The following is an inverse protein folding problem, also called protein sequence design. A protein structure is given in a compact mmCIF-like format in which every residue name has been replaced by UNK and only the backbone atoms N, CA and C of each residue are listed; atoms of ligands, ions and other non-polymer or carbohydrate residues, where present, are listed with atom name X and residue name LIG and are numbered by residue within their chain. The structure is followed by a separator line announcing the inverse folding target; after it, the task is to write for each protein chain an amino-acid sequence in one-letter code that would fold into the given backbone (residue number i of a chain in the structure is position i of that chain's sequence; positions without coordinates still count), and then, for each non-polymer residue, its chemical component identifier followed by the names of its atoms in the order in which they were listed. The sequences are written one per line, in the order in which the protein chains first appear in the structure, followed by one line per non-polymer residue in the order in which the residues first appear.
data_IF_147044038327
#
_entry.id   IF_147044038327
#
_cell.length_a   1.000
_cell.length_b   1.000
_cell.length_c   1.000
_cell.angle_alpha   90.00
_cell.angle_beta   90.00
_cell.angle_gamma   90.00
#
_symmetry.space_group_name_H-M   'P 1'
#
loop_
_entity.id
_entity.type
_entity.pdbx_description
1 polymer ?
#
# COMPACT_ATOMS: atom_id res chain seq x y z
N UNK A 1 -0.53 -16.06 -2.75
CA UNK A 1 1.01 -15.58 -1.98
C UNK A 1 1.99 -15.87 -1.69
N UNK A 2 3.19 -14.65 -1.92
CA UNK A 2 4.50 -15.50 -2.35
C UNK A 2 5.36 -15.10 -0.78
N UNK A 3 6.36 -15.35 -0.98
CA UNK A 3 7.68 -15.08 0.48
C UNK A 3 8.66 -14.79 -0.24
N UNK A 4 9.27 -13.45 -0.22
CA UNK A 4 10.01 -13.19 -0.69
C UNK A 4 11.27 -12.86 0.20
N UNK A 5 12.64 -13.82 -0.04
CA UNK A 5 13.83 -13.80 0.47
C UNK A 5 14.30 -12.34 -0.23
N UNK A 6 15.32 -12.03 0.39
CA UNK A 6 16.19 -10.47 -0.19
C UNK A 6 16.97 -11.04 -0.24
N UNK A 7 17.71 -12.56 -0.63
CA UNK A 7 18.98 -13.30 -1.01
C UNK A 7 18.51 -14.17 -2.09
N UNK A 8 19.40 -13.95 -3.20
CA UNK A 8 19.10 -15.19 -4.52
C UNK A 8 19.72 -16.07 -3.98
N UNK A 9 19.19 -17.23 -3.79
CA UNK A 9 19.74 -18.64 -2.96
C UNK A 9 19.21 -19.45 -4.05
N UNK A 10 20.24 -20.46 -4.80
CA UNK A 10 19.99 -21.70 -5.64
C UNK A 10 19.53 -22.84 -5.18
N UNK A 11 19.13 -24.08 -5.47
CA UNK A 11 18.86 -25.15 -4.86
C UNK A 11 20.31 -25.80 -4.28
N UNK A 12 21.20 -25.41 -4.50
CA UNK A 12 22.86 -25.48 -3.91
C UNK A 12 22.72 -25.13 -2.62
N UNK A 13 22.73 -24.00 -3.26
CA UNK A 13 22.33 -22.66 -1.74
C UNK A 13 21.76 -23.42 -0.39
N UNK A 14 20.26 -23.79 -0.53
CA UNK A 14 19.78 -24.40 0.24
C UNK A 14 20.33 -25.72 0.91
N UNK A 15 20.83 -26.47 0.31
CA UNK A 15 21.45 -27.84 0.45
C UNK A 15 22.72 -27.66 1.18
N UNK A 16 23.79 -26.19 1.34
CA UNK A 16 24.66 -25.67 1.53
C UNK A 16 24.44 -25.15 3.21
N UNK A 17 22.61 -24.96 3.66
CA UNK A 17 22.74 -24.07 4.86
C UNK A 17 23.19 -25.56 5.74
N UNK A 18 23.55 -25.02 7.45
CA UNK A 18 24.21 -25.54 8.18
C UNK A 18 22.85 -26.47 8.95
N UNK A 19 22.86 -27.52 9.81
CA UNK A 19 21.52 -27.94 10.57
C UNK A 19 21.34 -27.15 11.43
N UNK A 20 22.30 -26.13 11.96
CA UNK A 20 21.88 -25.27 12.84
C UNK A 20 20.98 -24.36 12.37
N UNK A 21 20.58 -24.24 11.42
CA UNK A 21 19.88 -23.05 10.61
C UNK A 21 20.71 -21.54 9.73
N UNK A 22 20.50 -21.29 8.95
CA UNK A 22 21.36 -20.30 8.88
C UNK A 22 19.89 -18.76 8.51
N UNK A 23 19.93 -17.74 9.23
CA UNK A 23 19.29 -16.92 9.08
C UNK A 23 19.05 -16.16 7.89
N UNK A 24 18.15 -15.87 7.32
CA UNK A 24 17.75 -14.94 5.87
C UNK A 24 16.68 -14.06 5.93
N UNK A 25 16.83 -12.56 5.82
CA UNK A 25 16.38 -11.18 5.41
C UNK A 25 14.82 -12.03 4.81
N UNK A 26 13.27 -11.78 5.34
CA UNK A 26 12.75 -11.73 3.87
C UNK A 26 12.22 -10.06 4.02
N UNK A 27 11.30 -9.62 2.86
CA UNK A 27 10.62 -8.37 2.69
C UNK A 27 10.31 -7.84 3.84
N UNK A 28 9.79 -8.86 4.30
CA UNK A 28 8.57 -8.54 5.67
C UNK A 28 9.71 -7.92 6.99
N UNK A 29 10.84 -8.25 6.82
CA UNK A 29 11.65 -7.63 7.72
C UNK A 29 12.05 -6.27 7.36
N UNK A 30 12.43 -5.67 5.98
CA UNK A 30 12.62 -4.93 5.51
C UNK A 30 11.42 -3.65 5.73
N UNK A 31 10.60 -3.86 5.87
CA UNK A 31 9.07 -2.77 6.17
C UNK A 31 9.13 -2.06 7.32
N UNK A 32 9.61 -3.26 8.28
CA UNK A 32 10.03 -2.20 9.91
C UNK A 32 9.03 -3.11 10.56
N UNK A 33 7.60 -3.65 10.43
CA UNK A 33 6.56 -4.23 10.95
C UNK A 33 7.58 -5.48 11.70
N UNK A 34 8.64 -5.99 11.40
CA UNK A 34 8.49 -6.49 12.42
C UNK A 34 9.54 -6.10 13.08
N UNK A 35 9.37 -6.41 14.59
CA UNK A 35 10.54 -6.09 15.51
C UNK A 35 11.57 -7.02 15.74
N UNK A 36 12.73 -6.47 15.80
CA UNK A 36 13.85 -7.03 15.98
C UNK A 36 14.20 -7.78 14.53
N UNK A 37 14.08 -9.31 14.82
CA UNK A 37 14.13 -10.28 13.56
C UNK A 37 13.17 -11.44 13.29
N UNK A 38 11.62 -10.94 13.60
CA UNK A 38 10.64 -11.74 13.70
C UNK A 38 10.05 -12.57 12.57
N UNK A 39 10.67 -11.04 11.08
CA UNK A 39 10.15 -10.93 9.99
C UNK A 39 11.41 -12.16 9.12
N UNK A 40 12.62 -12.33 10.00
CA UNK A 40 13.63 -13.33 8.98
C UNK A 40 13.12 -14.60 9.38
N UNK A 41 13.57 -15.76 8.53
CA UNK A 41 12.98 -16.94 8.24
C UNK A 41 14.55 -17.80 8.41
N UNK A 42 14.44 -19.23 9.32
CA UNK A 42 15.85 -19.87 9.36
C UNK A 42 15.42 -21.03 8.52
N UNK A 43 16.56 -21.49 7.59
CA UNK A 43 16.26 -22.26 7.00
C UNK A 43 17.20 -23.18 7.02
N UNK A 44 16.74 -24.47 7.41
CA UNK A 44 17.89 -26.00 7.99
C UNK A 44 17.86 -26.57 6.90
N UNK A 45 18.31 -27.55 6.20
CA UNK A 45 19.18 -28.51 5.93
C UNK A 45 19.04 -29.86 6.85
N UNK A 46 18.89 -30.93 6.24
CA UNK A 46 19.23 -31.90 7.23
C UNK A 46 19.70 -32.90 6.49
N UNK A 47 20.80 -33.37 6.81
CA UNK A 47 21.71 -33.83 5.86
C UNK A 47 21.29 -35.69 5.66
N UNK A 48 20.53 -36.06 6.55
CA UNK A 48 19.71 -38.03 6.70
C UNK A 48 18.67 -37.80 5.39
N UNK A 49 17.65 -36.54 5.71
CA UNK A 49 16.60 -36.82 5.09
C UNK A 49 16.53 -35.78 3.96
N UNK A 50 17.66 -35.16 3.71
CA UNK A 50 17.75 -34.36 2.51
C UNK A 50 16.92 -33.14 2.46
N UNK A 51 16.01 -32.76 3.22
CA UNK A 51 15.21 -32.00 3.54
C UNK A 51 15.37 -30.80 3.54
N UNK A 52 15.02 -29.48 3.05
CA UNK A 52 15.12 -28.42 3.17
C UNK A 52 14.08 -27.59 3.78
N UNK A 53 14.21 -27.33 5.15
CA UNK A 53 13.15 -26.69 6.10
C UNK A 53 12.97 -25.20 6.50
N UNK A 54 12.46 -24.58 6.50
CA UNK A 54 12.10 -22.72 6.32
C UNK A 54 10.88 -22.83 7.70
N UNK A 55 11.70 -22.19 8.83
CA UNK A 55 11.30 -22.12 10.08
C UNK A 55 10.92 -20.50 10.26
N UNK A 56 9.79 -19.95 10.35
CA UNK A 56 9.96 -18.58 10.99
C UNK A 56 10.39 -18.31 12.43
N UNK A 57 10.93 -17.51 12.67
CA UNK A 57 11.94 -17.06 14.07
C UNK A 57 10.28 -16.61 14.98
N UNK A 58 9.12 -16.06 14.26
CA UNK A 58 8.26 -15.64 15.29
C UNK A 58 7.29 -16.89 16.06
N UNK A 59 7.54 -18.04 15.08
CA UNK A 59 6.73 -19.27 15.47
C UNK A 59 7.35 -20.13 14.76
N UNK A 60 8.12 -21.01 16.07
CA UNK A 60 8.52 -22.42 15.99
C UNK A 60 7.74 -23.31 15.55
N UNK A 61 6.11 -23.42 15.97
CA UNK A 61 5.33 -24.49 15.57
C UNK A 61 4.65 -24.59 14.32
N UNK A 62 5.03 -23.79 13.46
CA UNK A 62 5.00 -23.66 11.64
C UNK A 62 6.19 -23.87 10.93
N UNK A 63 6.15 -25.00 10.35
CA UNK A 63 7.56 -24.88 9.16
C UNK A 63 6.84 -25.21 7.87
N UNK A 64 7.57 -25.25 6.57
CA UNK A 64 7.48 -25.36 5.63
C UNK A 64 8.65 -26.14 4.82
N UNK A 65 8.32 -27.43 3.89
CA UNK A 65 9.56 -27.65 3.43
C UNK A 65 9.34 -27.35 1.90
N UNK A 66 10.66 -27.20 1.24
CA UNK A 66 11.31 -27.00 0.26
C UNK A 66 10.86 -28.11 -0.87
N UNK A 67 10.13 -27.98 -1.76
CA UNK A 67 9.85 -29.51 -2.64
C UNK A 67 10.46 -29.28 -3.97
N UNK A 68 10.80 -28.24 -4.44
CA UNK A 68 10.91 -28.16 -5.78
C UNK A 68 11.27 -26.83 -6.32
N UNK A 69 12.39 -26.64 -7.75
CA UNK A 69 12.52 -25.40 -8.20
C UNK A 69 11.77 -25.02 -9.30
N UNK A 70 10.82 -24.55 -9.57
CA UNK A 70 10.03 -23.78 -10.24
C UNK A 70 10.13 -22.90 -11.63
N UNK A 71 11.47 -22.18 -11.10
CA UNK A 71 12.03 -21.23 -12.29
C UNK A 71 13.22 -20.78 -11.29
N UNK A 72 13.99 -19.96 -12.63
CA UNK A 72 15.42 -19.56 -11.73
C UNK A 72 15.69 -18.40 -13.39
N UNK A 73 15.95 -17.67 -12.37
CA UNK A 73 16.96 -16.26 -13.37
C UNK A 73 18.28 -16.12 -13.10
N UNK A 74 19.30 -16.57 -13.65
CA UNK A 74 20.70 -16.48 -13.10
C UNK A 74 20.50 -15.28 -12.47
N UNK A 75 21.01 -15.00 -11.13
CA UNK A 75 21.05 -13.95 -10.24
C UNK A 75 20.93 -12.94 -9.72
N UNK A 76 19.16 -13.28 -10.43
CA UNK A 76 18.11 -12.59 -9.87
C UNK A 76 16.72 -12.74 -9.46
N UNK A 77 16.43 -14.27 -9.93
CA UNK A 77 15.04 -14.61 -9.00
C UNK A 77 15.12 -15.98 -9.06
N UNK A 78 15.15 -17.53 -7.99
CA UNK A 78 14.88 -17.99 -7.85
C UNK A 78 13.41 -18.74 -6.94
N UNK A 79 12.76 -19.27 -7.51
CA UNK A 79 11.28 -19.57 -7.41
C UNK A 79 10.69 -21.15 -6.87
N UNK A 80 10.71 -21.51 -5.69
CA UNK A 80 10.41 -22.52 -5.28
C UNK A 80 9.48 -22.64 -4.41
N UNK A 81 8.73 -24.43 -4.70
CA UNK A 81 7.46 -24.47 -4.51
C UNK A 81 7.71 -25.31 -2.03
N UNK A 82 7.00 -24.88 -2.09
CA UNK A 82 6.69 -25.02 -0.56
C UNK A 82 5.47 -26.07 -0.06
N UNK A 83 5.57 -26.93 0.39
CA UNK A 83 4.34 -27.55 1.29
C UNK A 83 3.29 -27.05 1.98
N UNK A 84 3.86 -25.94 2.78
CA UNK A 84 2.93 -25.21 3.66
C UNK A 84 3.09 -23.70 3.70
N UNK A 85 1.99 -23.31 4.27
CA UNK A 85 1.96 -21.67 4.38
C UNK A 85 2.84 -20.96 5.40
N UNK A 86 3.74 -19.86 5.36
CA UNK A 86 4.52 -19.53 6.15
C UNK A 86 3.76 -18.27 6.21
N UNK A 87 2.53 -18.39 7.25
CA UNK A 87 2.47 -16.82 7.81
C UNK A 87 2.75 -16.70 8.79
N UNK A 88 3.45 -15.43 8.98
CA UNK A 88 4.14 -14.36 10.21
C UNK A 88 3.26 -14.35 11.04
N UNK A 89 3.48 -14.47 12.39
CA UNK A 89 2.60 -14.00 13.68
C UNK A 89 2.58 -12.62 13.74
N UNK A 90 0.99 -11.82 13.75
CA UNK A 90 1.26 -10.68 14.42
C UNK A 90 1.01 -10.16 12.91
N UNK A 91 0.86 -10.27 11.56
CA UNK A 91 0.30 -9.77 10.36
C UNK A 91 -0.97 -10.15 10.88
N UNK A 92 -1.38 -9.02 11.22
CA UNK A 92 -3.10 -8.95 10.84
C UNK A 92 -3.31 -9.26 9.43
N UNK A 93 -3.18 -9.90 8.55
CA UNK A 93 -3.52 -9.72 7.16
C UNK A 93 -4.74 -9.67 6.58
N UNK A 94 -5.53 -8.56 7.37
CA UNK A 94 -6.59 -7.75 7.36
C UNK A 94 -6.18 -6.03 7.29
N UNK A 95 -5.08 -6.15 8.09
CA UNK A 95 -4.62 -5.03 8.26
C UNK A 95 -2.95 -4.47 7.42
N UNK A 96 -3.17 -4.88 6.09
CA UNK A 96 -2.31 -4.72 5.40
C UNK A 96 -2.53 -3.22 4.96
N UNK A 97 -2.22 -2.17 5.38
CA UNK A 97 -1.98 -0.44 5.25
C UNK A 97 -2.06 0.15 6.20
N UNK A 98 -1.33 0.15 7.60
CA UNK A 98 -1.00 0.83 8.55
C UNK A 98 0.69 0.40 7.89
N UNK A 99 1.71 2.04 7.15
CA UNK A 99 2.75 1.48 6.68
C UNK A 99 3.80 1.46 7.98
N UNK A 100 5.12 1.33 7.81
CA UNK A 100 5.97 2.00 8.89
C UNK A 100 5.31 4.01 8.65
N UNK A 101 5.58 4.01 9.77
CA UNK A 101 5.28 5.77 10.03
C UNK A 101 6.11 6.47 8.85
N UNK A 102 5.30 6.78 8.17
CA UNK A 102 5.67 7.60 6.53
C UNK A 102 6.16 8.64 7.45
N UNK A 103 7.43 9.88 7.05
CA UNK A 103 7.44 10.79 7.39
C UNK A 103 6.36 11.63 6.94
N UNK A 104 5.70 12.49 8.18
CA UNK A 104 4.63 13.49 7.81
C UNK A 104 4.48 13.77 6.24
N UNK A 105 3.36 12.94 6.17
CA UNK A 105 2.71 13.09 4.29
C UNK A 105 2.58 14.28 4.52
N UNK A 106 3.60 15.03 3.23
CA UNK A 106 3.51 15.86 2.58
C UNK A 106 2.85 15.50 1.30
N UNK A 107 1.78 15.84 1.14
CA UNK A 107 0.92 16.02 0.43
C UNK A 107 1.02 16.24 -1.30
N UNK A 108 1.26 17.56 -0.96
CA UNK A 108 2.08 18.12 -2.18
C UNK A 108 3.19 17.78 -3.05
N UNK A 109 4.69 17.06 -2.28
CA UNK A 109 5.41 16.54 -2.71
C UNK A 109 5.36 15.13 -3.49
N UNK A 110 4.18 14.33 -2.67
CA UNK A 110 3.43 12.98 -3.30
C UNK A 110 3.06 13.55 -4.63
N UNK A 111 2.35 14.29 -4.89
CA UNK A 111 1.81 14.91 -6.35
C UNK A 111 2.94 15.07 -7.35
N UNK A 112 3.71 16.14 -6.96
CA UNK A 112 4.76 16.63 -8.00
C UNK A 112 6.00 15.27 -7.77
N UNK A 113 6.23 14.35 -7.29
CA UNK A 113 6.77 13.54 -7.72
C UNK A 113 5.75 12.21 -8.78
N UNK A 114 4.95 12.05 -8.42
CA UNK A 114 3.45 11.44 -9.51
C UNK A 114 3.85 11.77 -10.70
N UNK A 115 4.03 12.93 -10.88
CA UNK A 115 4.25 13.94 -12.30
C UNK A 115 3.26 14.13 -13.18
N UNK A 116 1.52 13.92 -12.65
CA UNK A 116 0.59 14.07 -13.23
C UNK A 116 -0.32 14.70 -12.86
N UNK A 117 0.02 15.09 -12.14
CA UNK A 117 -0.82 16.28 -10.86
C UNK A 117 -0.37 17.65 -10.72
N UNK A 118 0.14 18.17 -11.49
CA UNK A 118 1.18 19.36 -11.05
C UNK A 118 0.00 20.47 -11.29
N UNK A 119 -1.34 20.65 -11.63
CA UNK A 119 -2.27 21.46 -11.50
C UNK A 119 -3.00 21.32 -10.21
N UNK A 120 -3.41 19.73 -9.27
CA UNK A 120 -3.77 19.73 -8.31
C UNK A 120 -3.00 20.47 -7.42
N UNK A 121 -1.32 19.91 -7.30
CA UNK A 121 -0.49 20.39 -6.55
C UNK A 121 -0.77 22.26 -6.36
N UNK A 122 -0.41 22.77 -7.50
CA UNK A 122 -0.71 24.16 -7.52
C UNK A 122 -2.09 24.51 -6.71
N UNK A 123 -3.13 23.99 -6.85
CA UNK A 123 -4.50 24.23 -6.61
C UNK A 123 -4.37 23.99 -4.98
N UNK A 124 -3.63 23.21 -4.51
CA UNK A 124 -3.46 22.98 -2.99
C UNK A 124 -2.52 23.86 -2.54
N UNK A 125 -1.56 24.13 -2.96
CA UNK A 125 -0.68 25.01 -2.70
C UNK A 125 -1.32 26.88 -2.87
N UNK A 126 -2.27 27.10 -3.78
CA UNK A 126 -2.80 27.88 -3.64
C UNK A 126 -3.86 28.24 -2.82
N UNK A 127 -4.52 27.01 -2.51
CA UNK A 127 -5.72 27.06 -1.58
C UNK A 127 -5.60 27.06 0.05
N UNK A 128 -4.54 27.05 0.33
CA UNK A 128 -3.39 26.84 1.39
C UNK A 128 -4.33 25.57 2.23
N UNK A 129 -5.38 25.01 1.92
CA UNK A 129 -6.06 23.34 2.52
C UNK A 129 -5.04 22.31 2.93
N UNK A 130 -3.76 22.27 2.42
CA UNK A 130 -2.85 21.24 2.83
C UNK A 130 -3.03 21.13 4.47
N UNK A 131 -2.62 22.01 5.28
CA UNK A 131 -2.45 21.93 6.30
C UNK A 131 -3.57 21.55 7.09
N UNK A 132 -5.21 21.41 6.65
CA UNK A 132 -6.44 20.93 7.16
C UNK A 132 -6.53 19.41 6.72
N UNK A 133 -5.82 18.98 5.56
CA UNK A 133 -5.48 17.41 5.11
C UNK A 133 -4.73 16.79 5.93
N UNK A 134 -3.65 17.11 6.22
CA UNK A 134 -2.38 16.94 7.16
C UNK A 134 -3.15 16.79 8.25
N UNK A 135 -4.19 17.54 9.24
CA UNK A 135 -4.29 17.25 10.34
C UNK A 135 -5.28 16.29 10.99
N UNK A 136 -6.37 16.34 9.49
CA UNK A 136 -7.34 15.10 9.00
C UNK A 136 -6.49 14.19 9.46
N UNK A 137 -5.72 13.42 8.39
CA UNK A 137 -4.71 12.17 8.23
C UNK A 137 -3.96 12.07 9.57
N UNK A 138 -4.22 12.74 10.80
CA UNK A 138 -4.26 11.91 12.23
C UNK A 138 -5.25 11.46 12.86
N UNK A 139 -6.05 11.46 12.05
CA UNK A 139 -7.24 10.89 12.73
C UNK A 139 -7.85 9.62 12.28
N UNK A 140 -8.72 9.10 11.62
CA UNK A 140 -9.10 8.07 11.23
C UNK A 140 -8.33 7.77 9.56
N UNK A 141 -7.42 8.93 8.90
CA UNK A 141 -6.85 8.96 7.77
C UNK A 141 -8.07 9.35 6.93
N UNK A 142 -6.93 10.01 5.41
CA UNK A 142 -7.94 10.60 4.73
C UNK A 142 -8.30 9.41 3.42
N UNK A 143 -9.02 9.51 2.09
CA UNK A 143 -8.90 9.40 1.07
C UNK A 143 -9.25 10.15 0.21
N UNK A 144 -7.76 10.45 -0.92
CA UNK A 144 -7.95 11.50 -1.60
C UNK A 144 -7.80 11.26 -3.03
N UNK A 145 -9.02 11.97 -3.47
CA UNK A 145 -8.79 11.39 -5.42
C UNK A 145 -8.42 12.10 -6.09
N UNK A 146 -7.32 11.93 -6.58
CA UNK A 146 -6.75 13.60 -7.44
C UNK A 146 -6.96 13.09 -8.90
N UNK A 147 -7.62 14.48 -9.78
CA UNK A 147 -7.71 14.77 -10.94
C UNK A 147 -6.67 14.60 -11.85
N UNK A 148 -5.91 13.95 -12.76
CA UNK A 148 -4.69 14.14 -13.43
C UNK A 148 -4.63 15.43 -14.48
N UNK A 149 -3.85 16.21 -14.61
CA UNK A 149 -3.54 17.15 -15.22
C UNK A 149 -4.57 17.03 -16.79
N UNK A 150 -4.43 15.55 -17.14
CA UNK A 150 -5.10 15.74 -18.64
C UNK A 150 -6.59 15.69 -18.12
N UNK A 151 -7.32 15.29 -16.80
CA UNK A 151 -8.46 15.58 -16.48
C UNK A 151 -9.22 16.82 -16.61
N UNK A 152 -8.41 17.89 -16.09
CA UNK A 152 -8.14 19.32 -15.97
C UNK A 152 -8.04 19.68 -17.36
N UNK A 153 -7.24 19.23 -18.34
CA UNK A 153 -6.92 19.98 -19.99
C UNK A 153 -8.61 19.52 -20.33
N UNK A 154 -9.44 18.32 -20.29
CA UNK A 154 -10.48 17.92 -20.67
C UNK A 154 -11.50 18.89 -20.00
N UNK A 155 -11.57 19.42 -19.06
CA UNK A 155 -12.68 20.84 -18.55
C UNK A 155 -13.35 21.45 -19.98
N UNK A 156 -14.02 21.51 -19.87
CA UNK A 156 -14.80 22.66 -21.07
C UNK A 156 -14.12 23.82 -20.56
N UNK A 157 -14.15 25.15 -21.20
CA UNK A 157 -13.47 26.31 -21.82
C UNK A 157 -13.89 26.99 -21.17
N UNK A 158 -14.70 26.98 -20.46
CA UNK A 158 -16.07 27.79 -19.94
C UNK A 158 -15.91 27.50 -18.12
N UNK A 159 -15.02 26.70 -17.74
CA UNK A 159 -14.97 26.63 -16.39
C UNK A 159 -13.45 26.44 -15.94
N UNK A 160 -13.06 27.66 -15.37
CA UNK A 160 -11.67 27.72 -15.19
C UNK A 160 -11.27 27.38 -13.65
N UNK A 161 -11.44 26.61 -13.29
CA UNK A 161 -11.27 25.95 -11.75
C UNK A 161 -9.51 26.47 -10.82
N UNK A 162 -8.34 26.91 -11.75
CA UNK A 162 -7.30 27.37 -11.29
C UNK A 162 -7.49 29.03 -11.04
N UNK A 163 -8.77 29.67 -11.79
CA UNK A 163 -8.88 31.44 -11.85
C UNK A 163 -9.31 31.32 -10.68
N UNK A 164 -10.63 30.11 -9.41
CA UNK A 164 -11.31 30.44 -8.73
C UNK A 164 -10.51 31.21 -7.67
N UNK A 165 -11.06 31.83 -6.54
CA UNK A 165 -10.55 32.26 -5.49
C UNK A 165 -9.94 31.28 -4.76
N UNK A 166 -8.99 31.75 -3.62
CA UNK A 166 -8.44 30.42 -2.74
C UNK A 166 -9.71 29.52 -1.94
N UNK A 167 -10.60 30.36 -1.61
CA UNK A 167 -11.13 29.60 -0.72
C UNK A 167 -12.52 28.41 -2.06
N UNK A 168 -12.89 28.96 -2.90
CA UNK A 168 -13.91 28.06 -4.10
C UNK A 168 -12.54 26.73 -4.39
N UNK A 169 -11.15 26.90 -4.91
CA UNK A 169 -10.26 25.80 -4.59
C UNK A 169 -10.39 25.06 -3.49
N UNK A 170 -10.43 25.59 -2.51
CA UNK A 170 -10.33 24.32 -1.16
C UNK A 170 -11.50 23.75 -1.24
N UNK A 171 -12.69 24.72 -1.67
CA UNK A 171 -13.64 23.56 -1.26
C UNK A 171 -13.81 22.31 -2.67
N UNK A 172 -13.59 22.90 -3.94
CA UNK A 172 -12.85 21.79 -4.69
C UNK A 172 -11.80 20.66 -4.87
N UNK A 173 -11.18 20.77 -3.83
CA UNK A 173 -10.11 20.31 -3.37
C UNK A 173 -11.03 19.08 -2.24
N UNK A 174 -11.23 19.85 -1.34
CA UNK A 174 -12.58 18.73 -0.16
C UNK A 174 -13.33 18.23 -0.89
N UNK A 175 -13.87 18.83 -1.94
CA UNK A 175 -14.71 17.51 -2.66
C UNK A 175 -14.48 16.20 -2.86
N UNK A 176 -12.95 16.20 -3.39
CA UNK A 176 -12.65 15.29 -3.84
C UNK A 176 -11.61 14.12 -2.24
N UNK A 177 -12.36 14.66 -1.25
CA UNK A 177 -11.43 14.28 -0.22
C UNK A 177 -12.63 13.39 1.01
N UNK A 178 -12.23 12.06 1.45
CA UNK A 178 -13.30 11.15 2.10
C UNK A 178 -12.46 11.56 3.64
N UNK A 179 -13.29 11.06 4.61
CA UNK A 179 -12.86 11.66 5.81
C UNK A 179 -12.32 10.20 6.70
N UNK A 180 -11.82 9.30 5.69
CA UNK A 180 -11.44 7.90 6.29
C UNK A 180 -10.57 7.14 5.27
N UNK A 181 -9.27 6.58 5.40
CA UNK A 181 -8.54 5.89 5.02
C UNK A 181 -9.22 4.73 4.45
N UNK A 182 -9.71 4.30 3.06
CA UNK A 182 -10.19 3.23 2.06
C UNK A 182 -9.10 2.78 1.22
N UNK A 183 -8.86 1.30 1.70
CA UNK A 183 -7.56 0.63 1.03
C UNK A 183 -8.83 0.37 -0.83
N UNK A 184 -8.00 0.04 -1.45
CA UNK A 184 -8.57 -0.06 -2.71
C UNK A 184 -9.78 -1.54 -2.92
N UNK A 185 -9.06 -2.35 -2.09
CA UNK A 185 -9.71 -3.58 -1.45
C UNK A 185 -11.05 -3.22 -0.92
N UNK A 186 -11.42 -2.44 0.09
CA UNK A 186 -12.29 -1.43 0.92
C UNK A 186 -13.21 -0.55 -0.34
N UNK A 187 -12.71 -0.20 -1.34
CA UNK A 187 -13.30 0.87 -1.99
C UNK A 187 -13.78 -0.34 -3.59
N UNK A 188 -13.36 -1.71 -3.58
CA UNK A 188 -13.51 -2.17 -4.63
C UNK A 188 -15.21 -3.17 -4.42
N UNK A 189 -15.23 -3.31 -2.47
CA UNK A 189 -16.57 -4.07 -2.19
C UNK A 189 -17.58 -3.17 -1.44
N UNK A 190 -17.32 -1.71 -1.61
CA UNK A 190 -18.28 -0.72 -1.02
C UNK A 190 -19.91 -1.04 -1.56
N UNK A 191 -20.68 -0.79 -0.84
CA UNK A 191 -21.92 -1.27 -0.28
C UNK A 191 -22.77 0.05 -0.62
N UNK A 192 -22.71 0.71 0.10
CA UNK A 192 -23.56 2.11 -0.14
C UNK A 192 -21.87 3.00 -1.25
N UNK A 193 -22.54 3.19 -1.77
CA UNK A 193 -21.54 3.77 -2.79
C UNK A 193 -21.25 5.83 -2.90
N UNK A 194 -22.53 5.98 -2.29
CA UNK A 194 -22.44 7.83 -2.03
C UNK A 194 -21.94 8.11 -0.46
N UNK A 195 -20.52 8.46 -0.68
CA UNK A 195 -19.89 8.73 0.64
C UNK A 195 -19.78 10.16 0.69
N UNK A 196 -20.09 10.74 1.97
CA UNK A 196 -19.48 11.94 2.61
C UNK A 196 -18.16 12.59 2.05
N UNK A 197 -17.72 13.70 1.77
CA UNK A 197 -16.51 15.10 1.62
C UNK A 197 -16.40 15.37 2.80
N UNK A 198 -15.08 16.27 2.93
CA UNK A 198 -14.75 16.81 3.20
C UNK A 198 -15.66 18.43 3.08
N UNK A 199 -16.09 18.30 2.20
CA UNK A 199 -16.65 19.60 1.53
C UNK A 199 -18.30 19.32 2.12
N UNK A 200 -18.67 17.65 2.64
CA UNK A 200 -20.06 17.78 3.15
C UNK A 200 -19.93 18.74 4.49
N UNK A 201 -18.96 18.49 5.65
CA UNK A 201 -19.19 19.53 6.70
C UNK A 201 -19.19 20.57 6.98
N UNK A 202 -18.88 21.73 5.84
CA UNK A 202 -18.97 23.08 5.42
C UNK A 202 -19.96 24.04 5.13
N UNK A 203 -21.21 22.37 4.19
CA UNK A 203 -22.12 23.15 3.53
C UNK A 203 -23.52 22.33 4.06
N UNK A 204 -23.00 21.23 4.81
CA UNK A 204 -24.52 20.42 5.38
C UNK A 204 -24.52 19.04 5.24
N UNK A 205 -25.26 18.32 5.71
CA UNK A 205 -25.39 16.73 5.07
C UNK A 205 -26.16 16.81 4.10
N UNK A 206 -25.74 15.93 3.31
CA UNK A 206 -26.23 14.76 1.95
C UNK A 206 -26.03 16.26 0.70
N UNK A 207 -25.20 17.30 1.05
CA UNK A 207 -23.85 18.06 0.05
C UNK A 207 -22.78 17.59 -0.39
N UNK A 208 -22.53 17.69 -1.28
CA UNK A 208 -21.04 17.63 -1.93
C UNK A 208 -20.86 16.39 -1.17
N UNK A 209 -21.58 14.75 -2.19
CA UNK A 209 -21.46 13.27 -1.60
C UNK A 209 -20.81 13.07 -3.08
N UNK A 210 -19.85 12.20 -3.22
CA UNK A 210 -19.25 11.62 -4.11
C UNK A 210 -19.60 10.25 -3.99
N UNK A 211 -19.86 10.22 -5.46
CA UNK A 211 -20.55 8.23 -5.85
C UNK A 211 -19.18 7.76 -6.63
N UNK A 212 -19.04 6.53 -5.61
CA UNK A 212 -18.06 5.67 -6.13
C UNK A 212 -18.43 4.33 -6.82
N UNK A 213 -17.70 4.33 -7.62
CA UNK A 213 -18.64 3.41 -8.71
C UNK A 213 -17.08 2.16 -9.34
N UNK A 214 -17.64 0.62 -9.49
CA UNK A 214 -16.45 0.18 -9.69
C UNK A 214 -16.67 -0.03 -11.44
N UNK A 215 -15.53 0.19 -12.39
CA UNK A 215 -15.20 0.27 -13.62
C UNK A 215 -14.30 -1.03 -14.24
N UNK A 216 -14.20 -2.06 -14.08
CA UNK A 216 -13.85 -3.34 -14.80
C UNK A 216 -12.40 -3.79 -13.85
N UNK A 217 -12.20 -3.45 -12.48
CA UNK A 217 -11.26 -3.91 -11.87
C UNK A 217 -11.02 -2.67 -11.36
N UNK A 218 -11.22 -1.23 -11.66
CA UNK A 218 -10.70 -0.01 -11.32
C UNK A 218 -12.01 0.29 -10.44
N UNK A 219 -11.70 1.81 -9.49
CA UNK A 219 -12.12 2.78 -8.76
C UNK A 219 -12.75 3.90 -9.94
N UNK A 220 -14.22 4.40 -9.75
CA UNK A 220 -13.96 5.60 -10.67
C UNK A 220 -15.14 6.37 -9.72
N UNK A 221 -14.77 7.63 -9.46
CA UNK A 221 -15.68 8.71 -8.48
C UNK A 221 -16.32 9.55 -9.49
N UNK A 222 -17.50 10.31 -9.34
CA UNK A 222 -18.56 10.85 -10.07
C UNK A 222 -18.89 11.77 -9.30
#
# INVERSE_FOLDING_TARGET
RCHVLLQYLTWSDLRRTPPAGALVTTLLQTTGYAPTNLGSLNITFDPTSGVVSLHPLNNSTVSANVLSLLKTVPYNLSIFTVDSLLAPHGVDLMASEAGPPSPPLNITRALIDGHNFNVAAAMLAASGVVEEFEADEGGAGITLFVPTDQAFANLPSTVQLQALPAEKKSLVLKFHVLHSYYPLGSLESIVNPVQPTLATEDNGAGSFTLNISRVNGSVADR
#
